data_IF_242064724267
#
_entry.id   IF_242064724267
#
_cell.length_a   1.000
_cell.length_b   1.000
_cell.length_c   1.000
_cell.angle_alpha   90.00
_cell.angle_beta   90.00
_cell.angle_gamma   90.00
#
_symmetry.space_group_name_H-M   'P 1'
#
loop_
_entity.id
_entity.type
_entity.pdbx_description
1 polymer ?
#
# COMPACT_ATOMS: atom_id res chain seq x y z
N UNK A 1 -12.85 8.59 5.13
CA UNK A 1 -12.01 9.16 4.04
C UNK A 1 -12.36 9.22 2.48
N UNK A 2 -12.53 10.30 2.03
CA UNK A 2 -13.33 10.18 0.38
C UNK A 2 -12.64 11.22 -0.56
N UNK A 3 -12.18 10.87 -1.79
CA UNK A 3 -11.51 12.02 -2.60
C UNK A 3 -9.97 12.42 -2.46
N UNK A 4 -9.65 12.81 -3.64
CA UNK A 4 -8.50 13.08 -3.94
C UNK A 4 -7.63 13.31 -3.52
N UNK A 5 -7.73 14.68 -2.21
CA UNK A 5 -6.62 15.09 -1.60
C UNK A 5 -6.54 13.89 -0.44
N UNK A 6 -7.39 13.17 -0.07
CA UNK A 6 -7.25 12.33 1.52
C UNK A 6 -6.73 11.03 0.46
N UNK A 7 -6.52 10.87 -0.33
CA UNK A 7 -5.85 9.37 -1.32
C UNK A 7 -3.92 9.86 -1.34
N UNK A 8 -3.79 11.50 -1.99
CA UNK A 8 -2.56 12.14 -1.87
C UNK A 8 -1.98 12.01 -0.74
N UNK A 9 -2.73 12.87 0.24
CA UNK A 9 -2.08 12.50 1.78
C UNK A 9 -1.67 11.30 2.34
N UNK A 10 -2.67 10.09 2.26
CA UNK A 10 -2.45 8.77 2.28
C UNK A 10 -1.12 8.26 1.87
N UNK A 11 -0.78 8.69 0.48
CA UNK A 11 0.04 8.57 -0.56
C UNK A 11 1.13 8.40 -0.20
N UNK A 12 1.31 9.95 0.21
CA UNK A 12 2.54 10.65 1.12
C UNK A 12 2.96 9.86 2.07
N UNK A 13 2.30 10.16 3.39
CA UNK A 13 2.57 9.81 4.18
C UNK A 13 3.43 7.94 4.06
N UNK A 14 2.33 7.03 3.25
CA UNK A 14 2.82 6.00 3.07
C UNK A 14 4.20 5.87 2.64
N UNK A 15 4.60 6.48 1.72
CA UNK A 15 5.61 6.68 0.39
C UNK A 15 7.25 7.22 1.21
N UNK A 16 6.44 7.98 2.50
CA UNK A 16 7.85 8.34 3.18
C UNK A 16 8.64 7.07 3.73
N UNK A 17 8.05 6.17 4.16
CA UNK A 17 8.65 4.85 4.50
C UNK A 17 8.90 3.52 3.64
N UNK A 18 8.17 3.83 2.63
CA UNK A 18 8.28 3.19 1.37
C UNK A 18 9.90 2.68 0.25
N UNK A 19 10.52 1.49 0.50
CA UNK A 19 11.62 1.88 -0.11
C UNK A 19 11.83 1.23 -1.30
N UNK A 20 10.81 0.43 -1.93
CA UNK A 20 10.43 -0.32 -2.97
C UNK A 20 9.11 -1.08 -3.02
N UNK A 21 9.22 -0.98 -4.56
CA UNK A 21 7.52 -1.86 -4.96
C UNK A 21 7.92 -3.19 -6.06
N UNK A 22 7.54 -4.25 -5.60
CA UNK A 22 7.92 -5.34 -6.49
C UNK A 22 6.83 -5.92 -7.17
N UNK A 23 6.29 -5.38 -8.63
CA UNK A 23 5.29 -6.25 -9.15
C UNK A 23 5.89 -7.63 -9.29
N UNK A 24 4.85 -8.31 -9.25
CA UNK A 24 5.02 -9.79 -9.06
C UNK A 24 4.09 -9.89 -10.35
N UNK A 25 2.88 -9.50 -10.72
CA UNK A 25 1.88 -10.26 -11.44
C UNK A 25 1.38 -8.97 -11.95
N UNK A 26 0.44 -8.58 -13.25
CA UNK A 26 0.04 -8.08 -13.68
C UNK A 26 -0.95 -8.62 -14.44
N UNK A 27 -2.46 -7.90 -14.18
CA UNK A 27 -3.67 -8.66 -14.97
C UNK A 27 -4.72 -7.17 -15.22
N UNK A 28 -5.02 -7.63 -16.39
CA UNK A 28 -5.83 -6.01 -17.23
C UNK A 28 -7.03 -6.68 -17.78
N UNK A 29 -8.53 -5.52 -17.60
CA UNK A 29 -9.62 -6.50 -18.05
C UNK A 29 -10.29 -4.76 -17.97
N UNK A 30 -10.77 -4.41 -19.47
CA UNK A 30 -11.27 -3.21 -19.99
C UNK A 30 -10.50 -1.95 -19.07
N UNK A 31 -10.94 -1.36 -18.51
CA UNK A 31 -10.84 -0.40 -18.04
C UNK A 31 -10.51 -0.54 -16.10
N UNK A 32 -10.30 -2.11 -16.18
CA UNK A 32 -9.69 -2.36 -14.64
C UNK A 32 -8.22 -2.61 -14.61
N UNK A 33 -7.51 -2.52 -13.95
CA UNK A 33 -6.12 -3.32 -13.71
C UNK A 33 -6.12 -3.91 -12.09
N UNK A 34 -5.26 -4.99 -11.99
CA UNK A 34 -5.36 -5.51 -11.15
C UNK A 34 -3.25 -5.61 -10.57
N UNK A 35 -2.69 -5.46 -9.64
CA UNK A 35 -1.39 -5.95 -9.33
C UNK A 35 -1.44 -6.81 -8.20
N UNK A 36 -0.45 -7.86 -8.34
CA UNK A 36 0.03 -7.97 -7.52
C UNK A 36 1.75 -8.05 -6.89
N UNK A 37 1.78 -7.51 -5.79
CA UNK A 37 3.16 -6.67 -5.42
C UNK A 37 3.85 -7.05 -4.34
N UNK A 38 4.86 -7.50 -3.80
CA UNK A 38 5.64 -7.04 -2.30
C UNK A 38 5.87 -5.54 -2.14
N UNK A 39 5.43 -5.05 -1.30
CA UNK A 39 5.79 -3.88 -0.92
C UNK A 39 7.38 -3.89 0.19
N UNK A 40 7.95 -3.09 0.03
CA UNK A 40 9.60 -2.87 1.05
C UNK A 40 9.65 -1.54 2.12
N UNK A 41 9.32 -2.00 3.12
CA UNK A 41 9.55 -1.35 4.10
C UNK A 41 11.00 -1.51 4.86
N UNK A 42 11.25 -0.49 5.96
CA UNK A 42 12.40 -0.50 6.72
C UNK A 42 11.59 -1.77 7.68
N UNK A 43 13.05 -2.40 8.55
CA UNK A 43 12.44 -2.85 9.80
C UNK A 43 11.99 -1.79 10.70
N UNK A 44 10.72 -2.88 11.56
CA UNK A 44 10.60 -4.28 11.61
C UNK A 44 9.71 -4.92 10.86
N UNK A 45 8.89 -4.05 10.00
CA UNK A 45 8.30 -4.74 9.00
C UNK A 45 8.54 -5.58 8.16
N UNK A 46 9.48 -5.35 7.26
CA UNK A 46 10.44 -5.63 5.88
C UNK A 46 9.23 -5.40 4.80
N UNK A 47 9.13 -6.61 4.45
CA UNK A 47 8.82 -6.70 2.93
C UNK A 47 7.34 -7.79 3.42
N UNK A 48 6.16 -7.11 2.98
CA UNK A 48 4.60 -7.71 2.78
C UNK A 48 4.14 -7.44 1.53
N UNK A 49 3.37 -8.88 1.24
CA UNK A 49 2.15 -9.00 0.15
C UNK A 49 1.07 -8.11 0.14
N UNK A 50 1.24 -7.10 -1.35
CA UNK A 50 -0.38 -6.83 -1.14
C UNK A 50 -0.63 -6.74 -2.55
N UNK A 51 -2.60 -5.90 -3.11
CA UNK A 51 -2.41 -6.53 -4.08
C UNK A 51 -3.84 -5.48 -4.19
N UNK A 52 -3.42 -4.28 -5.37
CA UNK A 52 -4.26 -3.54 -5.94
C UNK A 52 -5.50 -3.75 -7.20
N UNK A 53 -6.84 -3.67 -6.89
CA UNK A 53 -7.35 -3.25 -7.89
C UNK A 53 -7.86 -1.91 -8.24
N UNK A 54 -7.01 -1.39 -9.51
CA UNK A 54 -7.58 0.05 -10.09
C UNK A 54 -8.71 0.36 -10.96
N UNK A 55 -9.63 0.88 -10.49
CA UNK A 55 -10.34 1.38 -12.29
C UNK A 55 -10.14 2.33 -12.75
N UNK A 56 -10.10 2.99 -14.01
CA UNK A 56 -10.48 3.84 -14.75
C UNK A 56 -10.88 4.20 -15.38
N UNK A 57 -11.63 5.68 -14.87
CA UNK A 57 -12.88 6.56 -16.10
C UNK A 57 -11.76 7.92 -16.98
N UNK A 58 -12.34 8.27 -17.91
CA UNK A 58 -11.30 9.04 -19.06
C UNK A 58 -10.22 9.15 -18.49
N UNK A 59 -9.56 7.85 -18.69
CA UNK A 59 -7.86 7.65 -18.62
C UNK A 59 -7.21 8.07 -17.00
N UNK A 60 -8.13 8.71 -16.07
CA UNK A 60 -7.87 9.08 -14.61
C UNK A 60 -8.17 7.99 -13.85
N UNK A 61 -7.48 7.28 -12.89
CA UNK A 61 -7.77 6.56 -11.36
C UNK A 61 -9.30 7.25 -10.87
N UNK A 62 -10.30 6.15 -11.17
CA UNK A 62 -11.39 6.28 -10.13
C UNK A 62 -12.01 5.39 -9.39
N UNK A 63 -10.77 4.89 -8.87
CA UNK A 63 -11.12 3.65 -7.95
C UNK A 63 -9.74 3.33 -7.63
N UNK A 64 -9.54 3.11 -6.44
CA UNK A 64 -8.23 2.29 -5.99
C UNK A 64 -8.71 1.43 -4.69
N UNK A 65 -8.75 0.03 -4.42
CA UNK A 65 -8.60 -0.70 -3.36
C UNK A 65 -8.08 -1.75 -3.22
N UNK A 66 -7.19 -1.65 -1.88
CA UNK A 66 -5.65 -2.11 -1.90
C UNK A 66 -5.85 -2.99 -0.66
N UNK A 67 -5.19 -4.53 -0.98
CA UNK A 67 -5.82 -5.88 -0.25
C UNK A 67 -4.18 -6.12 0.18
N UNK A 68 -3.91 -5.87 1.73
CA UNK A 68 -2.58 -6.49 1.85
C UNK A 68 -2.52 -7.19 3.18
N UNK A 69 -1.36 -8.01 3.76
CA UNK A 69 -1.23 -8.08 4.90
C UNK A 69 -0.38 -7.54 5.54
N UNK A 70 -1.83 -7.36 7.00
CA UNK A 70 -1.52 -6.53 7.75
C UNK A 70 -0.83 -6.94 9.11
N UNK A 71 -0.48 -8.54 8.81
CA UNK A 71 0.20 -9.13 10.07
C UNK A 71 1.38 -8.66 10.73
N UNK A 72 2.33 -8.49 9.78
CA UNK A 72 3.40 -8.06 10.25
C UNK A 72 3.49 -6.57 10.96
N UNK A 73 2.13 -5.85 10.33
CA UNK A 73 2.20 -4.31 11.12
C UNK A 73 1.45 -4.42 12.81
N UNK A 74 0.90 -5.45 12.78
CA UNK A 74 0.16 -6.51 14.18
C UNK A 74 1.07 -6.98 15.17
N UNK A 75 2.44 -7.89 14.62
CA UNK A 75 2.96 -8.98 15.22
C UNK A 75 4.50 -8.27 15.85
N UNK A 76 4.14 -6.66 14.84
CA UNK A 76 5.27 -5.76 15.26
C UNK A 76 5.35 -4.61 15.65
N UNK A 77 3.85 -4.75 16.40
CA UNK A 77 2.97 -3.37 16.81
C UNK A 77 3.97 -2.60 18.13
N UNK A 78 4.10 -3.73 18.87
CA UNK A 78 5.31 -3.23 19.76
C UNK A 78 6.70 -2.29 19.60
N UNK A 79 7.31 -3.19 18.72
CA UNK A 79 8.53 -2.64 18.00
C UNK A 79 8.47 -1.51 17.33
N UNK A 80 7.13 -1.24 16.72
CA UNK A 80 6.85 0.00 15.66
C UNK A 80 6.44 1.56 16.58
N UNK A 81 5.97 0.94 17.88
CA UNK A 81 5.25 2.32 18.62
C UNK A 81 5.64 2.15 20.05
N UNK A 82 5.98 1.14 20.03
CA UNK A 82 6.63 1.19 21.94
C UNK A 82 7.80 1.99 21.76
N UNK A 83 8.44 2.67 21.61
CA UNK A 83 9.49 3.76 21.82
C UNK A 83 9.27 4.06 23.06
N UNK A 84 10.06 3.90 23.94
CA UNK A 84 10.15 4.42 25.40
C UNK A 84 9.37 5.61 26.21
N UNK A 85 8.82 4.91 27.02
CA UNK A 85 7.77 5.24 28.01
C UNK A 85 9.41 6.01 29.18
N UNK A 86 9.61 7.25 28.61
CA UNK A 86 11.11 8.09 29.46
C UNK A 86 10.88 9.87 29.36
#
# INVERSE_FOLDING_TARGET
MHGKDAVVLAAKNFGGILQDIQIRSRFASHNQIMFAYDMVVPAPIGKFRAAVLMEFTNRLISKIELFYDASPFQEKKNEIFGGDSK
#
